data_IF_798254588452
#
_entry.id   IF_798254588452
#
_cell.length_a   1.000
_cell.length_b   1.000
_cell.length_c   1.000
_cell.angle_alpha   90.00
_cell.angle_beta   90.00
_cell.angle_gamma   90.00
#
_symmetry.space_group_name_H-M   'P 1'
#
loop_
_entity.id
_entity.type
_entity.pdbx_description
1 polymer ?
#
# COMPACT_ATOMS: atom_id res chain seq x y z
N UNK A 1 -11.26 2.87 19.02
CA UNK A 1 -10.34 3.91 19.00
C UNK A 1 -9.42 3.32 19.70
N UNK A 2 -8.27 2.85 18.81
CA UNK A 2 -6.94 2.38 19.50
C UNK A 2 -6.16 3.25 19.28
N UNK A 3 -5.31 3.62 20.25
CA UNK A 3 -4.21 4.85 20.83
C UNK A 3 -3.15 4.17 20.90
N UNK A 4 -2.07 4.73 20.61
CA UNK A 4 -0.35 4.06 20.71
C UNK A 4 0.26 3.21 19.92
N UNK A 5 1.51 2.69 20.11
CA UNK A 5 2.22 1.54 19.19
C UNK A 5 1.92 0.24 19.06
N UNK A 6 1.36 -0.06 20.01
CA UNK A 6 0.93 -1.83 20.79
C UNK A 6 -0.56 -1.88 19.83
N UNK A 7 -0.56 -1.61 18.75
CA UNK A 7 -1.88 -2.01 17.95
C UNK A 7 -1.54 -2.96 17.30
N UNK A 8 -3.08 -3.83 17.63
CA UNK A 8 -3.23 -5.44 17.33
C UNK A 8 -4.08 -5.15 15.60
N UNK A 9 -2.96 -5.14 14.71
CA UNK A 9 -3.47 -4.54 13.24
C UNK A 9 -4.44 -5.98 12.92
N UNK A 10 -3.77 -6.93 13.24
CA UNK A 10 -5.24 -8.50 12.83
C UNK A 10 -6.71 -7.98 13.66
N UNK A 11 -6.94 -7.75 14.76
CA UNK A 11 -8.38 -7.54 15.16
C UNK A 11 -8.95 -6.51 14.27
N UNK A 12 -8.02 -5.29 14.36
CA UNK A 12 -8.83 -4.12 13.15
C UNK A 12 -8.98 -4.58 11.86
N UNK A 13 -8.31 -5.55 11.35
CA UNK A 13 -8.39 -6.27 10.01
C UNK A 13 -9.76 -6.97 9.63
N UNK A 14 -10.20 -7.83 11.12
CA UNK A 14 -10.86 -8.67 11.19
C UNK A 14 -12.31 -7.87 11.45
N UNK A 15 -12.41 -6.44 12.22
CA UNK A 15 -13.20 -5.51 12.38
C UNK A 15 -13.70 -4.69 10.80
N UNK A 16 -13.06 -4.81 10.45
CA UNK A 16 -13.00 -3.84 9.09
C UNK A 16 -13.17 -4.83 8.18
N UNK A 17 -13.68 -5.98 7.84
CA UNK A 17 -14.87 -7.36 7.37
C UNK A 17 -15.73 -7.40 7.61
N UNK A 18 -16.57 -6.54 8.80
CA UNK A 18 -17.99 -6.26 9.10
C UNK A 18 -18.39 -5.40 8.28
N UNK A 19 -19.27 -5.89 7.51
CA UNK A 19 -20.26 -4.79 6.44
C UNK A 19 -20.50 -3.73 7.11
N UNK A 20 -20.40 -2.60 6.40
CA UNK A 20 -20.58 -1.30 6.89
C UNK A 20 -19.24 -0.75 7.90
N UNK A 21 -18.58 -1.81 8.45
CA UNK A 21 -17.58 -1.02 9.19
C UNK A 21 -16.24 -0.74 8.23
N UNK A 22 -15.83 0.40 8.86
CA UNK A 22 -14.64 1.12 8.48
C UNK A 22 -13.75 1.29 9.26
N UNK A 23 -12.16 1.27 8.94
CA UNK A 23 -11.33 2.21 9.49
C UNK A 23 -10.19 3.11 9.02
N UNK A 24 -9.74 4.06 10.38
CA UNK A 24 -8.67 5.06 9.38
C UNK A 24 -7.90 5.48 10.77
N UNK A 25 -6.40 5.01 10.06
CA UNK A 25 -5.11 5.33 10.97
C UNK A 25 -5.05 7.19 10.80
N UNK A 26 -4.90 7.87 12.00
CA UNK A 26 -4.72 9.32 11.59
C UNK A 26 -3.66 9.78 12.77
N UNK A 27 -2.61 10.43 11.90
CA UNK A 27 -1.42 10.86 12.91
C UNK A 27 -1.35 12.29 13.30
N UNK A 28 -2.30 12.95 13.18
CA UNK A 28 -2.28 14.60 14.02
C UNK A 28 -3.94 14.59 14.35
N UNK A 29 -4.26 16.18 15.11
CA UNK A 29 -5.29 16.05 15.55
C UNK A 29 -5.90 17.07 14.50
N UNK A 30 -4.88 17.69 13.71
CA UNK A 30 -5.89 18.11 12.53
C UNK A 30 -6.21 17.25 11.26
N UNK A 31 -5.81 16.06 10.98
CA UNK A 31 -6.08 15.49 10.36
C UNK A 31 -7.53 14.40 10.80
N UNK A 32 -7.23 13.92 12.47
CA UNK A 32 -8.58 13.92 12.67
C UNK A 32 -9.94 14.92 12.79
N UNK A 33 -9.67 15.80 13.11
CA UNK A 33 -10.65 16.94 12.47
C UNK A 33 -10.96 17.03 11.35
N UNK A 34 -10.04 17.15 10.41
CA UNK A 34 -10.57 16.88 8.93
C UNK A 34 -11.39 16.13 8.46
N UNK A 35 -11.12 14.32 8.92
CA UNK A 35 -11.86 13.36 8.34
C UNK A 35 -13.29 13.35 9.37
N UNK A 36 -13.22 14.13 10.78
CA UNK A 36 -14.74 13.96 11.12
C UNK A 36 -15.53 15.03 10.95
N UNK A 37 -14.95 15.89 10.70
CA UNK A 37 -15.48 17.27 10.25
C UNK A 37 -16.18 17.02 8.54
N UNK A 38 -14.81 17.19 7.47
CA UNK A 38 -15.53 17.70 5.94
C UNK A 38 -15.40 16.10 5.36
N UNK A 39 -14.82 15.30 6.04
CA UNK A 39 -15.16 13.52 5.19
C UNK A 39 -15.90 13.26 5.93
N UNK A 40 -16.51 13.16 6.91
CA UNK A 40 -17.29 12.05 7.63
C UNK A 40 -18.37 11.26 6.81
N UNK A 41 -19.19 11.72 5.25
CA UNK A 41 -19.80 11.17 4.85
C UNK A 41 -18.92 10.15 4.02
N UNK A 42 -18.09 10.54 3.33
CA UNK A 42 -17.39 9.47 2.99
C UNK A 42 -15.94 8.65 3.85
N UNK A 43 -16.65 8.45 5.23
CA UNK A 43 -16.28 7.33 6.36
C UNK A 43 -17.49 6.75 6.69
N UNK A 44 -18.63 6.93 6.74
CA UNK A 44 -19.94 6.47 6.98
C UNK A 44 -21.07 6.08 6.11
N UNK A 45 -20.87 6.40 5.07
CA UNK A 45 -21.92 6.07 4.07
C UNK A 45 -21.14 5.31 3.09
N UNK A 46 -21.20 3.86 2.78
CA UNK A 46 -21.13 2.82 1.90
C UNK A 46 -21.72 3.12 0.25
N UNK A 47 -20.59 3.11 -0.21
CA UNK A 47 -21.38 3.26 -1.75
C UNK A 47 -22.45 1.86 -2.28
N UNK A 48 -21.55 0.94 -2.45
CA UNK A 48 -21.91 -0.26 -2.22
C UNK A 48 -21.54 -1.76 -1.00
N UNK A 49 -22.29 -2.96 -1.31
CA UNK A 49 -21.31 -3.69 -0.15
C UNK A 49 -21.11 -4.73 -0.98
N UNK A 50 -20.87 -5.76 -0.38
CA UNK A 50 -20.13 -6.99 -0.77
C UNK A 50 -19.62 -6.93 -1.76
N UNK A 51 -18.86 -5.79 -2.47
CA UNK A 51 -17.61 -6.22 -3.74
C UNK A 51 -16.60 -7.25 -3.96
N UNK A 52 -16.93 -7.97 -5.22
CA UNK A 52 -16.22 -8.86 -5.80
C UNK A 52 -15.84 -8.11 -7.50
N UNK A 53 -14.45 -8.11 -7.41
CA UNK A 53 -13.74 -7.55 -8.61
C UNK A 53 -12.48 -8.45 -8.83
N UNK A 54 -13.06 -9.02 -9.98
CA UNK A 54 -12.03 -10.21 -10.94
C UNK A 54 -11.31 -9.63 -12.33
N UNK A 55 -10.35 -9.89 -12.73
CA UNK A 55 -9.53 -10.14 -13.64
C UNK A 55 -10.04 -11.58 -14.63
N UNK A 56 -10.71 -11.80 -15.63
CA UNK A 56 -10.26 -12.37 -16.76
C UNK A 56 -9.70 -12.03 -17.98
N UNK A 57 -8.67 -13.49 -17.69
CA UNK A 57 -7.27 -13.43 -18.85
C UNK A 57 -7.62 -14.09 -19.86
N UNK A 58 -7.06 -13.61 -21.03
CA UNK A 58 -6.48 -15.53 -22.42
C UNK A 58 -5.25 -14.74 -22.21
N UNK A 59 -4.40 -15.48 -22.73
CA UNK A 59 -2.86 -15.14 -23.02
C UNK A 59 -2.21 -14.04 -21.69
N UNK A 60 -2.61 -13.83 -21.06
CA UNK A 60 -1.58 -13.47 -19.75
C UNK A 60 -2.32 -14.14 -18.70
N UNK A 61 -0.79 -13.99 -17.44
CA UNK A 61 -0.86 -14.33 -16.39
C UNK A 61 -0.55 -13.49 -15.25
N UNK A 62 -1.51 -13.18 -14.23
CA UNK A 62 -1.39 -12.39 -13.48
C UNK A 62 -0.09 -12.87 -12.66
N UNK A 63 0.93 -12.44 -12.45
CA UNK A 63 2.69 -12.37 -11.66
C UNK A 63 2.05 -12.11 -10.52
N UNK A 64 1.66 -11.07 -10.20
CA UNK A 64 1.71 -10.04 -8.76
C UNK A 64 0.09 -9.21 -8.88
N UNK A 65 -0.32 -9.25 -7.42
CA UNK A 65 -1.44 -7.99 -7.12
C UNK A 65 -1.07 -7.05 -6.33
N UNK A 66 -1.16 -5.80 -6.51
CA UNK A 66 -0.60 -4.79 -5.26
C UNK A 66 -1.78 -3.70 -4.61
N UNK A 67 -1.89 -3.45 -4.13
CA UNK A 67 -2.80 -2.13 -3.22
C UNK A 67 -4.16 -3.42 -2.73
N UNK A 68 -4.33 -4.84 -2.62
CA UNK A 68 -5.46 -5.35 -2.50
C UNK A 68 -5.41 -6.81 -1.54
N UNK A 69 -5.31 -6.91 -0.17
CA UNK A 69 -4.65 -8.00 0.52
C UNK A 69 -5.41 -9.08 0.19
N UNK A 70 -6.88 -9.26 0.18
CA UNK A 70 -7.49 -10.62 -0.52
C UNK A 70 -7.39 -10.83 -1.82
N UNK A 71 -6.46 -10.46 -3.01
CA UNK A 71 -6.49 -10.91 -4.03
C UNK A 71 -5.87 -12.00 -4.17
N UNK A 72 -6.32 -12.62 -5.35
CA UNK A 72 -5.62 -14.29 -5.76
C UNK A 72 -5.32 -14.05 -6.79
N UNK A 73 -3.99 -14.10 -7.48
CA UNK A 73 -3.41 -14.18 -8.70
C UNK A 73 -3.78 -15.46 -9.53
N UNK A 74 -4.31 -16.63 -8.80
CA UNK A 74 -4.64 -17.90 -9.44
C UNK A 74 -6.04 -17.68 -9.59
N UNK A 75 -7.37 -17.15 -9.13
CA UNK A 75 -8.58 -17.01 -9.32
C UNK A 75 -8.47 -15.54 -10.15
N UNK A 76 -7.95 -14.78 -10.70
CA UNK A 76 -7.94 -13.52 -11.35
C UNK A 76 -9.18 -12.65 -9.84
N UNK A 77 -9.55 -13.15 -8.81
CA UNK A 77 -10.03 -12.00 -8.04
C UNK A 77 -8.78 -11.12 -7.32
N UNK A 78 -9.51 -9.48 -7.46
CA UNK A 78 -8.42 -8.52 -7.52
C UNK A 78 -8.85 -7.73 -6.51
N UNK A 79 -9.80 -8.08 -6.01
CA UNK A 79 -10.94 -7.20 -4.45
C UNK A 79 -11.66 -8.24 -4.28
N UNK A 80 -12.06 -7.80 -2.99
CA UNK A 80 -12.97 -8.42 -2.75
C UNK A 80 -13.30 -7.36 -0.96
N UNK A 81 -14.58 -6.57 -1.07
CA UNK A 81 -14.85 -5.95 0.57
C UNK A 81 -16.08 -5.95 0.65
N UNK A 82 -16.63 -6.39 1.98
CA UNK A 82 -17.88 -6.68 2.41
C UNK A 82 -18.61 -4.62 2.30
N UNK A 83 -17.71 -4.02 2.11
CA UNK A 83 -18.32 -2.43 2.06
C UNK A 83 -17.09 -1.21 1.32
N UNK A 84 -17.70 -0.77 0.26
CA UNK A 84 -17.42 -0.04 -0.69
C UNK A 84 -17.25 1.65 -0.05
N UNK A 85 -16.55 2.76 0.25
CA UNK A 85 -16.61 3.82 0.48
C UNK A 85 -16.39 4.71 -0.55
N UNK A 86 -16.95 5.74 -0.77
CA UNK A 86 -16.46 6.83 -1.58
C UNK A 86 -15.28 7.02 -1.20
N UNK A 87 -14.30 7.77 -2.54
CA UNK A 87 -12.93 8.69 -1.80
C UNK A 87 -13.68 10.13 -2.10
N UNK A 88 -12.98 10.78 -1.59
CA UNK A 88 -13.03 12.45 -1.32
C UNK A 88 -12.42 12.76 -2.66
N UNK A 89 -13.05 14.08 -3.20
CA UNK A 89 -12.47 14.68 -4.73
C UNK A 89 -12.23 15.88 -4.25
N UNK A 90 -10.87 16.34 -4.41
CA UNK A 90 -10.10 17.51 -4.44
C UNK A 90 -11.10 18.84 -5.36
N UNK A 91 -10.52 19.93 -5.12
CA UNK A 91 -11.39 21.40 -5.61
C UNK A 91 -11.10 21.30 -7.11
N UNK A 92 -10.11 20.22 -8.01
CA UNK A 92 -9.93 19.96 -9.00
C UNK A 92 -9.99 18.68 -10.21
N UNK A 93 -10.68 18.35 -9.25
CA UNK A 93 -11.98 16.71 -9.34
C UNK A 93 -11.51 15.48 -9.86
N UNK A 94 -9.94 15.47 -8.96
CA UNK A 94 -9.34 14.57 -8.73
C UNK A 94 -9.73 14.02 -7.13
N UNK A 95 -9.58 12.11 -7.55
CA UNK A 95 -9.97 11.41 -6.48
C UNK A 95 -8.53 10.88 -5.60
N UNK A 96 -8.78 10.94 -4.46
CA UNK A 96 -7.67 10.20 -3.58
C UNK A 96 -8.27 8.91 -3.29
N UNK A 97 -8.21 8.28 -4.07
CA UNK A 97 -8.56 6.66 -4.07
C UNK A 97 -7.55 5.80 -4.02
N UNK A 98 -7.94 4.35 -3.65
CA UNK A 98 -6.94 3.77 -3.55
C UNK A 98 -6.65 2.88 -5.07
N UNK A 99 -5.55 2.20 -5.68
CA UNK A 99 -5.07 1.83 -6.62
C UNK A 99 -4.75 0.00 -6.25
N UNK A 100 -4.90 -0.20 -7.39
CA UNK A 100 -4.52 -1.85 -7.28
C UNK A 100 -3.95 -1.84 -8.76
N UNK A 101 -2.37 -2.34 -8.31
CA UNK A 101 -1.70 -2.29 -9.54
C UNK A 101 -1.64 -4.29 -10.20
N UNK A 102 -1.97 -4.33 -11.38
CA UNK A 102 -1.39 -5.78 -11.77
C UNK A 102 0.16 -5.87 -12.42
N UNK A 103 1.13 -6.98 -11.83
CA UNK A 103 1.85 -7.01 -12.46
C UNK A 103 1.60 -8.34 -13.74
N UNK A 104 1.45 -8.25 -15.23
CA UNK A 104 1.11 -9.43 -15.69
C UNK A 104 2.23 -9.89 -16.88
N UNK A 105 2.24 -10.97 -17.07
CA UNK A 105 3.21 -11.78 -18.04
C UNK A 105 1.93 -12.40 -19.47
N UNK A 106 2.61 -11.87 -19.91
CA UNK A 106 1.95 -12.64 -21.47
C UNK A 106 2.50 -13.91 -21.86
N UNK A 107 1.77 -14.57 -21.82
CA UNK A 107 1.63 -16.06 -22.33
C UNK A 107 1.20 -16.99 -23.57
N UNK A 108 0.40 -16.01 -24.36
CA UNK A 108 0.59 -16.24 -26.00
C UNK A 108 0.23 -14.89 -26.62
N UNK A 109 0.21 -15.30 -28.06
CA UNK A 109 0.21 -13.79 -29.33
C UNK A 109 -0.65 -13.29 -29.10
N UNK A 110 -2.22 -13.94 -28.64
CA UNK A 110 -2.56 -12.96 -28.53
C UNK A 110 -3.69 -13.10 -27.19
N UNK A 111 -4.46 -11.91 -26.81
CA UNK A 111 -4.63 -11.91 -25.20
C UNK A 111 -6.13 -11.16 -24.86
N UNK A 112 -6.86 -11.39 -24.48
CA UNK A 112 -7.57 -10.50 -23.84
C UNK A 112 -7.55 -10.37 -22.64
N UNK A 113 -8.41 -9.45 -21.91
CA UNK A 113 -8.83 -8.82 -20.20
C UNK A 113 -9.82 -8.63 -20.37
N UNK A 114 -10.80 -8.71 -19.05
CA UNK A 114 -11.92 -8.30 -19.30
C UNK A 114 -11.84 -7.72 -17.11
N UNK A 115 -12.42 -6.93 -17.08
CA UNK A 115 -12.48 -6.42 -16.02
C UNK A 115 -14.36 -7.45 -15.71
N UNK A 116 -14.56 -8.00 -14.53
CA UNK A 116 -15.70 -7.63 -14.04
C UNK A 116 -15.96 -7.79 -12.46
N UNK A 117 -17.17 -7.18 -12.21
CA UNK A 117 -17.35 -6.46 -11.13
C UNK A 117 -18.79 -7.02 -10.58
N UNK A 118 -19.07 -7.59 -9.17
CA UNK A 118 -19.97 -7.89 -8.72
C UNK A 118 -20.49 -7.26 -7.58
N UNK A 119 -21.62 -6.72 -6.81
CA UNK A 119 -21.96 -5.66 -5.99
C UNK A 119 -22.78 -5.92 -5.41
N UNK A 120 -23.59 -5.62 -4.38
CA UNK A 120 -25.15 -5.23 -3.91
C UNK A 120 -25.51 -3.49 -3.77
N UNK A 121 -26.18 -2.97 -3.85
CA UNK A 121 -26.73 -2.12 -3.76
C UNK A 121 -27.22 -1.62 -2.11
N UNK A 122 -27.58 -0.47 -1.63
CA UNK A 122 -28.05 -0.55 0.01
C UNK A 122 -29.48 -1.18 0.31
N UNK A 123 -30.08 -2.20 -0.75
CA UNK A 123 -31.18 -2.27 -0.86
C UNK A 123 -31.39 -3.36 -0.80
N UNK A 124 -29.73 -4.09 -1.14
CA UNK A 124 -29.65 -5.75 -0.92
C UNK A 124 -29.70 -6.24 -2.57
N UNK A 125 -29.51 -5.27 -3.49
CA UNK A 125 -30.18 -5.59 -4.54
C UNK A 125 -28.82 -5.81 -5.76
N UNK A 126 -28.78 -7.31 -6.25
CA UNK A 126 -27.34 -7.68 -6.69
C UNK A 126 -27.44 -6.98 -8.18
N UNK A 127 -26.18 -6.46 -8.19
CA UNK A 127 -25.66 -6.18 -9.30
C UNK A 127 -24.25 -6.64 -10.29
N UNK A 128 -24.14 -6.47 -11.86
CA UNK A 128 -22.50 -6.75 -11.87
C UNK A 128 -22.80 -5.34 -13.05
N UNK A 129 -21.36 -5.48 -13.30
CA UNK A 129 -20.77 -4.65 -14.49
C UNK A 129 -19.30 -5.45 -15.39
N UNK A 130 -19.63 -5.82 -16.38
CA UNK A 130 -18.29 -5.76 -17.25
C UNK A 130 -17.35 -5.01 -18.10
N UNK A 131 -16.11 -4.40 -17.80
CA UNK A 131 -15.44 -4.02 -18.93
C UNK A 131 -14.29 -4.81 -19.55
N UNK A 132 -14.17 -4.29 -21.30
CA UNK A 132 -12.62 -4.79 -21.65
C UNK A 132 -11.78 -4.07 -21.20
N UNK A 133 -10.69 -4.14 -21.58
CA UNK A 133 -9.21 -3.95 -21.27
C UNK A 133 -8.52 -3.97 -22.42
N UNK A 134 -8.18 -2.85 -23.33
CA UNK A 134 -7.11 -2.74 -23.85
C UNK A 134 -5.88 -2.13 -23.71
N UNK A 135 -5.14 -2.29 -24.49
CA UNK A 135 -3.48 -2.15 -24.42
C UNK A 135 -3.72 -1.54 -25.50
N UNK A 136 -3.40 -0.13 -25.53
CA UNK A 136 -2.65 0.60 -26.61
C UNK A 136 -1.16 0.40 -26.42
N UNK A 137 -0.68 0.09 -27.66
CA UNK A 137 0.78 0.10 -27.86
C UNK A 137 1.57 1.22 -27.00
N UNK A 138 2.14 1.02 -25.74
CA UNK A 138 2.53 2.27 -25.15
C UNK A 138 3.88 1.65 -25.06
N UNK A 139 4.94 3.13 -25.07
CA UNK A 139 6.18 2.69 -25.28
C UNK A 139 6.68 2.13 -23.38
N UNK A 140 7.90 1.63 -23.24
CA UNK A 140 8.06 1.59 -22.23
C UNK A 140 8.58 2.36 -21.29
N UNK A 141 7.82 2.33 -19.92
CA UNK A 141 7.79 3.64 -19.04
C UNK A 141 6.95 5.01 -19.39
N UNK A 142 5.38 4.36 -20.22
CA UNK A 142 4.63 5.26 -20.62
C UNK A 142 3.89 4.92 -19.23
N UNK A 143 3.24 6.18 -18.60
CA UNK A 143 2.16 6.11 -17.56
C UNK A 143 1.27 7.40 -17.70
N UNK A 144 0.03 6.81 -17.64
CA UNK A 144 -0.93 7.18 -17.91
C UNK A 144 -1.44 9.15 -17.26
N UNK A 145 -1.15 9.11 -16.21
CA UNK A 145 -0.53 10.24 -14.63
C UNK A 145 0.57 9.62 -13.83
N UNK A 146 0.32 11.17 -13.02
CA UNK A 146 1.53 10.68 -11.97
C UNK A 146 0.91 9.86 -11.13
N UNK A 147 -0.15 10.32 -10.34
CA UNK A 147 -1.03 8.88 -9.92
C UNK A 147 -0.25 7.24 -10.04
N UNK A 148 -0.44 6.81 -11.28
CA UNK A 148 0.07 5.40 -11.58
C UNK A 148 1.75 5.61 -11.55
N UNK A 149 1.75 6.36 -11.92
CA UNK A 149 3.76 6.12 -11.64
C UNK A 149 4.35 6.21 -10.20
N UNK A 150 3.44 7.33 -9.20
CA UNK A 150 3.67 7.17 -8.19
C UNK A 150 3.04 5.63 -7.55
N UNK A 151 2.03 4.85 -7.65
CA UNK A 151 1.83 3.77 -7.46
C UNK A 151 2.68 2.72 -7.64
N UNK A 152 3.32 2.84 -8.64
CA UNK A 152 4.30 1.53 -9.11
C UNK A 152 5.68 1.92 -8.78
N UNK A 153 6.23 3.12 -8.26
CA UNK A 153 6.82 3.91 -7.89
C UNK A 153 7.11 3.24 -6.30
N UNK A 154 5.91 3.50 -5.46
CA UNK A 154 5.45 2.69 -4.00
C UNK A 154 5.05 0.96 -4.22
N UNK A 155 5.01 0.26 -5.14
CA UNK A 155 5.19 -1.22 -4.96
C UNK A 155 6.47 -1.75 -5.09
N UNK A 156 6.91 -1.08 -5.96
CA UNK A 156 8.95 -1.34 -6.22
C UNK A 156 9.36 -0.83 -4.54
N UNK A 157 8.95 0.02 -4.18
CA UNK A 157 9.89 0.82 -3.17
C UNK A 157 9.48 -0.51 -1.46
N UNK A 158 7.99 -0.89 -1.68
CA UNK A 158 7.55 -2.13 -0.83
C UNK A 158 7.81 -3.45 -0.88
N UNK A 159 8.07 -3.71 -2.48
CA UNK A 159 9.36 -4.55 -2.59
C UNK A 159 10.37 -4.93 -2.31
N UNK A 160 11.12 -3.99 -2.53
CA UNK A 160 12.63 -3.91 -2.02
C UNK A 160 12.47 -3.95 -0.46
N UNK A 161 11.54 -3.25 0.30
CA UNK A 161 11.80 -3.06 1.55
C UNK A 161 11.84 -4.45 2.52
N UNK A 162 10.55 -5.37 1.59
CA UNK A 162 9.88 -6.64 2.32
C UNK A 162 11.08 -7.74 1.62
N UNK A 163 11.88 -7.71 0.54
CA UNK A 163 13.14 -8.47 -0.12
C UNK A 163 14.14 -8.35 1.06
N UNK A 164 14.31 -6.88 1.73
CA UNK A 164 15.12 -6.49 2.71
C UNK A 164 14.95 -6.91 4.10
N UNK A 165 13.62 -6.91 4.52
CA UNK A 165 13.28 -7.78 5.69
C UNK A 165 13.53 -9.58 5.68
N UNK A 166 13.16 -9.52 4.76
CA UNK A 166 13.00 -10.99 4.48
C UNK A 166 14.19 -11.60 4.80
N UNK A 167 15.34 -11.33 4.04
CA UNK A 167 16.32 -12.22 3.98
C UNK A 167 16.97 -11.47 5.03
N UNK A 168 17.09 -10.36 5.50
CA UNK A 168 18.03 -10.44 6.93
C UNK A 168 17.17 -11.11 8.26
N UNK A 169 16.24 -11.39 7.98
CA UNK A 169 15.70 -12.31 9.28
C UNK A 169 15.79 -13.99 8.34
N UNK A 170 16.18 -14.17 7.55
CA UNK A 170 16.56 -15.46 7.28
C UNK A 170 17.72 -15.47 7.74
N UNK A 171 18.70 -14.59 7.47
CA UNK A 171 20.48 -14.86 7.87
C UNK A 171 20.44 -14.76 9.19
N UNK A 172 19.21 -14.02 9.85
CA UNK A 172 19.36 -14.13 11.42
C UNK A 172 19.13 -15.59 11.95
N UNK A 173 17.90 -16.75 11.17
CA UNK A 173 17.40 -17.56 11.62
C UNK A 173 17.76 -18.62 12.34
N UNK A 174 18.99 -19.19 12.40
CA UNK A 174 19.55 -20.17 13.34
C UNK A 174 20.06 -19.63 14.60
N UNK A 175 20.11 -18.06 14.59
CA UNK A 175 20.18 -17.67 16.21
C UNK A 175 18.77 -17.43 16.53
N UNK A 176 17.40 -17.03 16.05
CA UNK A 176 15.94 -17.19 16.17
C UNK A 176 15.60 -18.31 17.13
N UNK A 177 16.03 -19.53 16.61
CA UNK A 177 15.19 -20.67 16.70
C UNK A 177 14.71 -21.61 18.63
N UNK A 178 16.27 -21.20 18.94
CA UNK A 178 16.11 -21.30 20.27
C UNK A 178 15.97 -20.29 21.46
N UNK A 179 15.26 -19.14 21.13
CA UNK A 179 14.60 -18.27 22.28
C UNK A 179 13.16 -18.02 21.70
N UNK A 180 12.18 -18.72 21.15
CA UNK A 180 10.90 -18.39 20.95
C UNK A 180 10.23 -18.00 21.42
N UNK A 181 10.01 -18.25 23.22
CA UNK A 181 9.01 -17.55 23.85
C UNK A 181 9.20 -16.11 24.66
N UNK A 182 10.85 -15.63 24.89
CA UNK A 182 11.06 -14.18 25.18
C UNK A 182 10.84 -13.55 24.46
N UNK A 183 10.74 -13.16 23.23
CA UNK A 183 10.31 -12.30 22.34
C UNK A 183 9.17 -12.01 21.35
N UNK A 184 8.07 -11.65 21.67
CA UNK A 184 7.01 -10.96 21.53
C UNK A 184 6.99 -9.40 21.64
N UNK A 185 7.35 -9.20 22.08
CA UNK A 185 7.74 -7.46 23.06
C UNK A 185 8.71 -6.78 22.31
N UNK A 186 10.33 -7.24 21.66
CA UNK A 186 11.18 -7.06 21.73
C UNK A 186 11.42 -6.35 20.25
N UNK A 187 10.86 -5.42 19.27
CA UNK A 187 11.76 -5.59 18.19
C UNK A 187 13.01 -5.57 17.97
N UNK A 188 13.56 -6.20 17.37
CA UNK A 188 15.03 -6.63 16.84
C UNK A 188 15.66 -5.67 15.66
N UNK A 189 16.58 -4.65 16.17
CA UNK A 189 17.28 -3.98 15.18
C UNK A 189 17.69 -4.57 13.67
N UNK A 190 16.97 -4.58 12.87
CA UNK A 190 17.36 -4.65 11.31
C UNK A 190 18.38 -3.94 11.33
N UNK A 191 19.85 -4.76 10.20
CA UNK A 191 20.73 -3.97 10.10
C UNK A 191 21.04 -4.54 8.73
N UNK A 192 21.32 -3.69 7.77
CA UNK A 192 21.00 -4.12 6.12
C UNK A 192 22.77 -4.45 5.80
N UNK A 193 23.20 -5.96 5.16
CA UNK A 193 23.72 -6.44 4.68
C UNK A 193 24.42 -5.25 3.89
N UNK A 194 25.86 -5.64 3.40
CA UNK A 194 26.59 -4.89 2.49
C UNK A 194 25.86 -4.92 0.68
N UNK A 195 25.37 -6.19 0.78
CA UNK A 195 24.37 -6.18 -0.41
C UNK A 195 23.35 -5.74 -0.65
N UNK A 196 21.97 -5.76 0.75
CA UNK A 196 21.32 -5.19 0.78
C UNK A 196 21.57 -3.59 0.76
N UNK A 197 22.26 -3.10 1.35
CA UNK A 197 22.87 -1.83 1.55
C UNK A 197 22.78 -1.41 -0.29
N UNK A 198 23.79 -2.11 -1.13
CA UNK A 198 24.40 -1.62 -2.86
C UNK A 198 22.62 -1.62 -3.29
N UNK A 199 21.61 -2.55 -2.50
CA UNK A 199 20.51 -2.44 -3.53
C UNK A 199 19.40 -1.55 -3.20
N UNK A 200 19.32 -0.52 -1.76
CA UNK A 200 18.87 0.01 -1.24
C UNK A 200 19.40 1.57 -1.81
N UNK A 201 20.88 1.64 -2.09
CA UNK A 201 21.56 2.98 -1.95
C UNK A 201 20.87 3.05 -3.81
N UNK A 202 20.94 2.04 -4.89
CA UNK A 202 20.87 2.27 -6.10
C UNK A 202 19.42 2.49 -6.36
N UNK A 203 18.23 1.84 -5.50
CA UNK A 203 17.24 2.10 -5.33
C UNK A 203 16.67 3.57 -4.45
N UNK A 204 17.61 4.35 -4.39
CA UNK A 204 17.49 4.95 -3.57
C UNK A 204 17.58 6.46 -4.91
N UNK A 205 18.91 6.32 -5.61
CA UNK A 205 19.07 6.90 -6.79
C UNK A 205 18.20 7.16 -7.85
N UNK A 206 17.48 6.32 -8.25
CA UNK A 206 16.19 5.79 -8.86
C UNK A 206 14.54 6.28 -8.39
N UNK A 207 14.90 6.63 -7.06
CA UNK A 207 13.70 7.20 -6.52
C UNK A 207 13.84 8.29 -6.28
N UNK A 208 14.50 8.89 -6.20
CA UNK A 208 15.21 10.23 -6.36
C UNK A 208 14.60 11.01 -7.91
N UNK A 209 15.01 10.14 -8.83
CA UNK A 209 14.35 10.25 -9.92
C UNK A 209 12.84 10.28 -10.36
N UNK A 210 12.21 9.89 -10.45
CA UNK A 210 10.78 9.64 -9.72
C UNK A 210 10.23 10.57 -8.85
N UNK A 211 10.85 10.79 -7.72
CA UNK A 211 10.34 11.76 -6.92
C UNK A 211 10.37 12.95 -7.66
N UNK A 212 11.23 13.44 -8.69
CA UNK A 212 11.28 14.94 -9.60
C UNK A 212 10.28 15.09 -10.65
N UNK A 213 9.98 13.73 -11.54
CA UNK A 213 9.06 13.24 -12.28
C UNK A 213 7.90 13.48 -12.06
N UNK A 214 7.60 13.10 -10.93
CA UNK A 214 5.86 12.57 -9.90
C UNK A 214 5.79 14.61 -9.60
N UNK A 215 6.63 14.90 -8.84
CA UNK A 215 6.66 16.30 -8.28
C UNK A 215 5.77 16.27 -6.68
N UNK A 216 6.10 15.29 -6.19
CA UNK A 216 5.45 15.24 -5.17
C UNK A 216 6.29 15.05 -4.01
N UNK A 217 6.40 16.37 -2.80
CA UNK A 217 7.37 16.34 -2.22
C UNK A 217 7.01 15.37 -1.00
N UNK A 218 5.92 14.67 -0.75
CA UNK A 218 5.18 13.97 0.05
C UNK A 218 6.44 12.40 0.35
N UNK A 219 6.60 11.89 -0.98
CA UNK A 219 7.26 10.96 -1.02
C UNK A 219 8.90 11.11 -0.36
N UNK A 220 9.64 12.02 0.34
CA UNK A 220 10.53 12.84 0.68
C UNK A 220 10.60 11.67 2.17
N UNK A 221 9.46 11.85 2.85
CA UNK A 221 9.63 10.85 4.01
C UNK A 221 10.11 9.29 3.67
N UNK A 222 10.04 8.89 2.50
CA UNK A 222 10.22 7.80 2.18
C UNK A 222 11.98 7.53 2.01
N UNK A 223 12.41 8.46 1.28
CA UNK A 223 14.27 8.90 1.11
C UNK A 223 14.67 9.02 2.82
N UNK A 224 14.04 9.62 3.50
CA UNK A 224 14.32 9.93 4.73
C UNK A 224 14.55 8.16 5.53
N UNK A 225 13.48 7.48 5.05
CA UNK A 225 13.65 6.32 5.95
C UNK A 225 14.86 5.35 5.56
N UNK A 226 14.83 5.14 4.18
CA UNK A 226 16.20 4.45 3.56
C UNK A 226 17.73 5.15 4.02
N UNK A 227 17.37 6.60 3.96
CA UNK A 227 18.54 7.32 5.09
C UNK A 227 18.96 6.65 6.10
N UNK A 228 17.82 6.21 6.80
CA UNK A 228 18.39 5.60 8.51
C UNK A 228 18.65 4.25 8.35
N UNK A 229 17.93 3.68 7.05
CA UNK A 229 18.41 1.74 6.79
C UNK A 229 19.87 2.00 6.43
N UNK A 230 20.28 2.82 5.63
CA UNK A 230 21.37 3.36 5.16
C UNK A 230 23.04 3.60 6.25
N UNK A 231 22.19 4.08 7.58
CA UNK A 231 23.09 4.63 8.46
C UNK A 231 23.52 6.22 8.25
N UNK A 232 23.31 6.79 7.27
CA UNK A 232 23.35 8.08 7.26
C UNK A 232 23.78 9.06 8.71
N UNK A 233 24.41 8.98 9.73
CA UNK A 233 24.46 9.90 10.70
C UNK A 233 23.84 10.57 10.76
N UNK A 234 23.87 11.69 9.82
CA UNK A 234 23.60 13.11 10.19
C UNK A 234 22.18 13.35 9.82
N UNK A 235 21.32 12.21 9.84
CA UNK A 235 19.96 12.56 10.47
C UNK A 235 19.07 11.65 11.40
N UNK A 236 20.39 10.91 11.77
CA UNK A 236 19.61 10.52 13.17
C UNK A 236 19.53 11.52 14.49
N UNK A 237 20.91 12.96 14.54
CA UNK A 237 20.61 13.60 15.49
C UNK A 237 19.19 14.53 14.88
N UNK A 238 18.70 14.83 13.79
CA UNK A 238 17.86 15.83 13.77
C UNK A 238 16.66 14.68 14.42
N UNK A 239 16.45 13.70 13.68
CA UNK A 239 15.04 13.55 14.24
C UNK A 239 15.03 12.88 16.01
N UNK A 240 16.13 12.44 16.53
CA UNK A 240 15.91 12.33 18.04
C UNK A 240 15.97 13.96 18.48
N UNK A 241 16.22 14.92 18.08
CA UNK A 241 15.77 16.14 19.08
C UNK A 241 13.97 16.40 18.53
N UNK A 242 14.00 16.02 17.08
CA UNK A 242 12.17 16.05 16.85
C UNK A 242 11.83 15.30 17.99
N UNK A 243 11.91 14.42 18.14
CA UNK A 243 11.39 12.81 19.00
C UNK A 243 11.19 13.40 20.41
N UNK A 244 12.36 13.59 21.14
CA UNK A 244 12.44 14.14 22.28
C UNK A 244 11.58 15.32 22.74
N UNK A 245 11.89 16.59 21.28
CA UNK A 245 10.46 17.99 21.13
C UNK A 245 9.16 17.45 21.34
N UNK A 246 8.58 16.38 20.95
CA UNK A 246 7.18 15.72 20.25
C UNK A 246 7.34 15.50 21.99
N UNK A 247 7.65 14.97 22.92
CA UNK A 247 7.55 14.02 24.02
C UNK A 247 7.42 15.27 25.09
N UNK A 248 8.32 16.43 24.97
CA UNK A 248 8.32 17.71 25.89
C UNK A 248 7.29 18.24 25.63
N UNK A 249 6.50 18.22 24.73
CA UNK A 249 5.01 19.03 25.03
C UNK A 249 4.02 17.84 25.08
N UNK A 250 4.23 16.81 25.39
CA UNK A 250 3.03 16.14 26.32
C UNK A 250 3.11 15.82 27.43
#
# INVERSE_FOLDING_TARGET
IGIGLAFNSDLINRVATISGANYYSVQSAEEFRERLDENFNYMVCPLVYNLSLRLESTGYQIEKVYGSPDSSAATGELMKVSSLFPSPTNEEGETRGGLILLRLKKTGHTGDLKLVVNYEMNDGYPCSAETKVAFEGAEAEYYENTGIRKGILLARYAELMQGWICSERRAGGEMYSRHREVWENESVKLVASAENRKLIQTFKSYMLGEIQQINDQTLNREITLIDRILGNSGFIAQFKEEYERSQANL
#
